data_IF_042610364976
#
_entry.id   IF_042610364976
#
_cell.length_a   1.000
_cell.length_b   1.000
_cell.length_c   1.000
_cell.angle_alpha   90.00
_cell.angle_beta   90.00
_cell.angle_gamma   90.00
#
_symmetry.space_group_name_H-M   'P 1'
#
loop_
_entity.id
_entity.type
_entity.pdbx_description
1 polymer ?
#
# COMPACT_ATOMS: atom_id res chain seq x y z
N UNK A 1 8.29 14.49 -1.06
CA UNK A 1 7.22 13.26 -0.91
C UNK A 1 7.25 12.66 -2.17
N UNK A 2 7.95 11.28 -2.35
CA UNK A 2 7.83 10.51 -3.55
C UNK A 2 6.25 10.00 -3.62
N UNK A 3 5.90 10.73 -5.29
CA UNK A 3 4.12 10.12 -5.75
C UNK A 3 4.64 8.82 -5.66
N UNK A 4 3.31 8.15 -4.82
CA UNK A 4 2.52 6.79 -4.99
C UNK A 4 1.61 6.94 -5.70
N UNK A 5 1.61 5.63 -6.68
CA UNK A 5 0.91 5.22 -7.77
C UNK A 5 -0.07 4.44 -7.34
N UNK A 6 -1.23 4.31 -7.88
CA UNK A 6 -2.04 2.98 -7.68
C UNK A 6 -1.19 2.30 -8.82
N UNK A 7 -0.71 0.93 -8.38
CA UNK A 7 0.04 -0.12 -9.69
C UNK A 7 -1.20 -0.65 -10.78
N UNK A 8 -2.06 -0.43 -9.99
CA UNK A 8 -3.33 -1.08 -11.38
C UNK A 8 -3.43 -0.29 -12.37
N UNK A 9 -4.02 1.24 -11.71
CA UNK A 9 -4.34 2.48 -12.39
C UNK A 9 -3.82 3.33 -13.08
N UNK A 10 -2.68 3.45 -12.05
CA UNK A 10 -1.34 4.62 -12.39
C UNK A 10 -2.64 5.90 -11.77
N UNK A 11 -4.01 5.93 -11.03
CA UNK A 11 -3.84 6.88 -10.44
C UNK A 11 -3.16 7.61 -9.19
N UNK A 12 -3.14 9.07 -8.89
CA UNK A 12 -2.08 9.30 -8.55
C UNK A 12 -2.81 8.98 -7.04
N UNK A 13 -2.30 7.63 -6.24
CA UNK A 13 -3.19 8.02 -4.62
C UNK A 13 -1.95 8.97 -3.59
N UNK A 14 -2.79 10.23 -3.53
CA UNK A 14 -2.74 11.40 -2.66
C UNK A 14 -2.81 11.29 -0.90
N UNK A 15 -3.12 10.14 -0.41
CA UNK A 15 -3.18 9.86 0.96
C UNK A 15 -3.40 8.10 0.93
N UNK A 16 -2.22 7.52 1.79
CA UNK A 16 -2.43 6.04 2.22
C UNK A 16 -3.08 6.15 3.50
N UNK A 17 -3.45 4.80 3.63
CA UNK A 17 -4.04 4.50 5.11
C UNK A 17 -3.54 5.03 6.05
N UNK A 18 -4.60 5.33 6.92
CA UNK A 18 -3.67 6.13 8.29
C UNK A 18 -2.83 4.78 8.96
N UNK A 19 -3.30 3.42 9.10
CA UNK A 19 -2.56 2.69 9.56
C UNK A 19 -1.35 2.06 9.27
N UNK A 20 -1.14 2.15 7.77
CA UNK A 20 0.25 1.95 6.99
C UNK A 20 1.17 3.23 8.07
N UNK A 21 0.56 4.45 8.21
CA UNK A 21 1.65 5.44 8.90
C UNK A 21 1.83 5.02 10.08
N UNK A 22 1.03 3.93 10.70
CA UNK A 22 1.55 4.07 12.20
C UNK A 22 2.90 2.43 11.97
N UNK A 23 2.42 1.52 11.56
CA UNK A 23 3.03 0.40 11.28
C UNK A 23 3.66 0.08 9.58
N UNK A 24 4.20 1.15 9.05
CA UNK A 24 5.15 0.90 7.47
C UNK A 24 6.59 -0.04 8.55
N UNK A 25 6.87 -0.49 7.52
CA UNK A 25 7.84 -1.44 8.14
C UNK A 25 8.93 -1.55 6.98
N UNK A 26 10.26 -1.29 6.98
CA UNK A 26 11.64 -1.33 5.35
C UNK A 26 11.60 -2.71 5.46
N UNK A 27 11.21 -3.20 4.25
CA UNK A 27 12.34 -4.56 3.78
C UNK A 27 13.16 -4.41 3.85
N UNK A 28 14.42 -5.05 4.27
CA UNK A 28 16.02 -4.64 4.06
C UNK A 28 16.23 -5.53 2.40
N UNK A 29 15.43 -6.50 2.51
CA UNK A 29 15.58 -7.66 1.37
C UNK A 29 15.17 -6.89 -0.14
N UNK A 30 13.87 -6.37 0.28
CA UNK A 30 13.71 -5.94 -0.97
C UNK A 30 14.21 -4.32 -1.57
N UNK A 31 14.38 -4.10 -0.31
CA UNK A 31 14.81 -2.26 -0.02
C UNK A 31 13.34 -1.76 -0.63
N UNK A 32 12.41 -1.48 0.09
CA UNK A 32 11.29 -1.59 0.05
C UNK A 32 10.43 -1.38 1.33
N UNK A 33 9.43 -0.07 1.46
CA UNK A 33 8.62 -0.02 2.20
C UNK A 33 7.49 -0.74 2.18
N UNK A 34 7.29 -1.33 3.11
CA UNK A 34 5.74 -2.43 2.66
C UNK A 34 4.73 -1.72 4.05
N UNK A 35 3.81 -2.07 3.59
CA UNK A 35 2.59 -1.55 4.94
C UNK A 35 1.38 -2.98 5.01
N UNK A 36 1.49 -3.14 6.10
CA UNK A 36 0.37 -4.55 6.60
C UNK A 36 -1.37 -3.70 6.17
N UNK A 37 -1.97 -4.32 5.82
CA UNK A 37 -3.23 -4.34 4.95
C UNK A 37 -4.37 -5.38 5.98
N UNK A 38 -3.42 -5.71 6.94
CA UNK A 38 -4.43 -6.39 7.69
C UNK A 38 -4.08 -7.97 7.62
N UNK A 39 -4.48 -9.47 8.69
CA UNK A 39 -4.39 -10.60 8.40
C UNK A 39 -4.16 -11.19 6.92
N UNK A 40 -5.30 -11.11 6.16
CA UNK A 40 -5.66 -11.49 5.10
C UNK A 40 -4.79 -11.49 3.67
N UNK A 41 -4.32 -10.12 4.05
CA UNK A 41 -3.60 -9.55 3.19
C UNK A 41 -1.99 -9.27 3.29
N UNK A 42 -1.51 -9.39 4.47
CA UNK A 42 -0.21 -9.03 5.18
C UNK A 42 0.51 -7.90 5.03
N UNK A 43 1.95 -7.97 4.39
CA UNK A 43 2.66 -6.61 4.45
C UNK A 43 2.39 -6.42 2.40
N UNK A 44 2.27 -5.39 2.20
CA UNK A 44 2.33 -5.10 0.84
C UNK A 44 3.15 -3.64 0.93
N UNK A 45 4.00 -4.17 -0.64
CA UNK A 45 4.99 -2.78 -1.14
C UNK A 45 4.41 -1.21 -1.40
N UNK A 46 4.66 -0.51 -0.88
CA UNK A 46 3.97 1.16 -1.38
C UNK A 46 4.43 0.99 -2.83
N UNK A 47 4.55 0.42 -3.25
CA UNK A 47 5.04 0.24 -5.20
C UNK A 47 3.83 -0.55 -5.41
N UNK A 48 3.46 -1.67 -4.88
CA UNK A 48 2.61 -2.62 -5.10
C UNK A 48 0.95 -1.83 -4.68
N UNK A 49 0.97 -0.98 -4.10
CA UNK A 49 -0.56 -0.40 -3.77
C UNK A 49 -1.41 0.01 -4.55
N UNK A 50 -2.62 -0.63 -4.29
CA UNK A 50 -3.76 -0.18 -4.98
C UNK A 50 -4.36 0.99 -4.34
N UNK A 51 -5.16 2.24 -5.46
CA UNK A 51 -6.40 2.89 -4.85
C UNK A 51 -7.50 2.27 -4.39
N UNK A 52 -8.22 3.00 -3.54
CA UNK A 52 -9.52 2.62 -3.43
C UNK A 52 -10.68 2.02 -4.25
N UNK A 53 -10.55 2.58 -5.34
CA UNK A 53 -11.54 2.10 -6.28
C UNK A 53 -10.54 0.21 -7.03
N UNK A 54 -9.41 0.41 -6.84
CA UNK A 54 -8.98 -1.04 -7.18
C UNK A 54 -8.66 -1.85 -6.29
N UNK A 55 -9.21 -1.73 -4.94
CA UNK A 55 -8.77 -2.29 -3.81
C UNK A 55 -10.43 -2.78 -3.00
N UNK A 56 -11.39 -2.21 -4.11
CA UNK A 56 -12.85 -2.64 -3.43
C UNK A 56 -13.33 -4.14 -3.76
N UNK A 57 -12.18 -4.86 -4.47
CA UNK A 57 -12.46 -6.55 -4.07
C UNK A 57 -11.09 -7.18 -3.87
N UNK A 58 -10.43 -6.41 -3.20
CA UNK A 58 -8.99 -6.65 -2.51
C UNK A 58 -8.45 -6.31 -1.20
N UNK A 59 -8.76 -6.58 -0.21
CA UNK A 59 -8.02 -6.20 1.00
C UNK A 59 -7.87 -4.92 1.64
N UNK A 60 -9.79 -4.52 2.02
CA UNK A 60 -10.51 -3.96 3.17
C UNK A 60 -11.57 -4.54 3.04
N UNK A 61 -11.41 -5.47 4.80
CA UNK A 61 -12.99 -5.04 5.36
C UNK A 61 -12.38 -4.60 6.79
#
# INVERSE_FOLDING_TARGET
MKKIKCSKCGTRIETIPEHCGKDMIFNEKKNQWECFMGPECGYVSLDEILCSKCSEEQCFT
#
